data_IF_898616929692
#
_entry.id   IF_898616929692
#
_cell.length_a   1.000
_cell.length_b   1.000
_cell.length_c   1.000
_cell.angle_alpha   90.00
_cell.angle_beta   90.00
_cell.angle_gamma   90.00
#
_symmetry.space_group_name_H-M   'P 1'
#
loop_
_entity.id
_entity.type
_entity.pdbx_description
1 polymer ?
#
# COMPACT_ATOMS: atom_id res chain seq x y z
N UNK A 1 -36.33 23.34 8.43
CA UNK A 1 -35.45 22.95 7.12
C UNK A 1 -33.61 23.73 7.02
N UNK A 2 -33.12 22.77 7.52
CA UNK A 2 -31.86 23.86 8.22
C UNK A 2 -30.41 23.10 6.73
N UNK A 3 -29.83 23.98 5.39
CA UNK A 3 -29.41 23.77 4.58
C UNK A 3 -27.85 23.07 4.89
N UNK A 4 -27.34 22.29 4.81
CA UNK A 4 -26.28 21.57 4.85
C UNK A 4 -25.46 22.01 4.03
N UNK A 5 -23.88 22.75 4.09
CA UNK A 5 -23.21 23.36 2.94
C UNK A 5 -22.77 22.62 1.71
N UNK A 6 -22.81 22.56 0.98
CA UNK A 6 -22.00 21.51 -0.01
C UNK A 6 -20.39 21.41 0.24
N UNK A 7 -19.85 19.66 -0.15
CA UNK A 7 -18.52 19.47 -0.01
C UNK A 7 -17.48 20.62 -0.91
N UNK A 8 -16.51 21.28 -0.82
CA UNK A 8 -15.66 21.86 -1.23
C UNK A 8 -14.83 21.14 -1.84
N UNK A 9 -14.98 21.05 -3.58
CA UNK A 9 -14.21 20.05 -4.07
C UNK A 9 -12.36 20.45 -3.91
N UNK A 10 -12.00 20.11 -4.19
CA UNK A 10 -10.43 20.45 -3.79
C UNK A 10 -10.04 20.22 -5.25
N UNK A 11 -9.53 20.96 -5.80
CA UNK A 11 -9.08 21.01 -7.21
C UNK A 11 -7.43 21.03 -7.33
N UNK A 12 -6.91 20.52 -7.92
CA UNK A 12 -5.17 19.97 -8.48
C UNK A 12 -4.50 21.19 -8.08
N UNK A 13 -5.35 22.44 -8.61
CA UNK A 13 -4.26 23.68 -8.21
C UNK A 13 -3.89 23.46 -6.47
N UNK A 14 -5.24 23.71 -6.07
CA UNK A 14 -5.11 24.12 -4.56
C UNK A 14 -4.23 22.96 -3.82
N UNK A 15 -3.97 22.00 -3.84
CA UNK A 15 -3.68 20.61 -3.75
C UNK A 15 -1.91 21.06 -3.97
N UNK A 16 -1.46 21.51 -4.85
CA UNK A 16 -0.28 22.04 -5.26
C UNK A 16 0.61 23.43 -4.66
N UNK A 17 -0.55 24.57 -4.26
CA UNK A 17 -0.51 25.64 -3.08
C UNK A 17 -0.41 24.98 -1.88
N UNK A 18 -1.01 24.11 -1.22
CA UNK A 18 -1.29 23.94 -0.08
C UNK A 18 0.32 22.86 0.23
N UNK A 19 0.99 22.62 -0.85
CA UNK A 19 2.48 21.82 -0.57
C UNK A 19 3.27 22.45 -0.92
N UNK A 20 3.34 23.54 -1.54
CA UNK A 20 4.10 25.04 -1.82
C UNK A 20 4.43 25.63 -0.57
N UNK A 21 3.40 25.99 0.30
CA UNK A 21 3.40 26.83 1.22
C UNK A 21 3.92 25.69 2.78
N UNK A 22 3.96 24.78 2.59
CA UNK A 22 5.12 23.84 3.72
C UNK A 22 6.48 23.30 3.33
N UNK A 23 6.41 23.92 1.87
CA UNK A 23 8.13 24.06 1.36
C UNK A 23 8.56 24.93 1.57
N UNK A 24 8.19 26.56 1.88
CA UNK A 24 8.83 27.79 1.64
C UNK A 24 9.25 27.85 3.72
N UNK A 25 8.87 27.39 4.50
CA UNK A 25 9.24 26.96 5.80
C UNK A 25 10.51 26.59 6.64
N UNK A 26 11.29 26.05 5.79
CA UNK A 26 12.44 25.02 5.62
C UNK A 26 13.82 25.46 4.75
N UNK A 27 13.78 26.98 4.19
CA UNK A 27 15.00 27.63 4.16
C UNK A 27 15.71 27.95 5.40
N UNK A 28 16.16 27.17 6.05
CA UNK A 28 17.54 27.48 6.44
C UNK A 28 19.10 27.17 6.05
N UNK A 29 20.26 28.12 6.29
CA UNK A 29 21.25 28.20 5.72
C UNK A 29 21.75 26.83 6.10
N UNK A 30 22.68 26.20 4.83
CA UNK A 30 23.16 25.07 4.83
C UNK A 30 24.67 25.96 5.75
N UNK A 31 25.23 24.95 7.12
CA UNK A 31 26.07 24.89 7.16
C UNK A 31 26.97 23.29 7.74
N UNK A 32 27.86 22.94 6.66
CA UNK A 32 28.75 21.21 6.36
C UNK A 32 29.01 21.41 7.99
N UNK A 33 28.45 20.06 9.01
CA UNK A 33 29.76 19.75 9.49
C UNK A 33 29.38 18.20 9.21
N UNK A 34 30.65 17.45 8.77
CA UNK A 34 30.78 15.76 8.65
C UNK A 34 31.53 15.76 10.26
N UNK A 35 30.29 14.78 11.15
CA UNK A 35 30.37 14.28 11.99
C UNK A 35 29.53 12.88 12.52
N UNK A 36 29.73 12.21 12.60
CA UNK A 36 29.19 10.74 13.25
C UNK A 36 28.29 11.30 14.57
N UNK A 37 27.24 11.58 14.55
CA UNK A 37 26.17 11.49 15.39
C UNK A 37 25.18 10.10 15.33
N UNK A 38 25.75 9.79 15.96
CA UNK A 38 24.35 8.54 16.68
C UNK A 38 22.89 8.94 16.69
N UNK A 39 22.20 8.45 15.78
CA UNK A 39 21.04 8.66 15.92
C UNK A 39 20.36 8.77 16.99
N UNK A 40 19.91 9.89 17.65
CA UNK A 40 19.15 10.16 18.83
C UNK A 40 17.64 10.08 17.95
N UNK A 41 16.66 9.49 18.52
CA UNK A 41 15.56 9.41 17.98
C UNK A 41 14.58 10.69 17.96
N UNK A 42 14.64 11.16 16.47
CA UNK A 42 14.15 12.51 16.72
C UNK A 42 12.41 12.43 17.44
N UNK A 43 12.40 13.58 18.36
CA UNK A 43 11.31 13.56 19.17
C UNK A 43 10.35 14.14 18.02
N UNK A 44 8.94 13.55 17.94
CA UNK A 44 7.95 13.85 16.81
C UNK A 44 7.92 15.97 16.96
N UNK A 45 8.13 16.18 15.68
CA UNK A 45 7.74 17.73 15.54
C UNK A 45 6.08 17.79 15.67
N UNK A 46 5.27 17.07 15.06
CA UNK A 46 3.60 17.15 15.51
C UNK A 46 2.96 15.83 15.48
N UNK A 47 3.24 15.39 17.28
CA UNK A 47 2.77 14.04 17.92
C UNK A 47 0.90 14.63 17.54
N UNK A 48 0.17 13.58 17.48
CA UNK A 48 -0.79 13.22 17.32
C UNK A 48 -1.71 13.24 16.17
N UNK A 49 -1.23 13.44 15.44
CA UNK A 49 -1.86 12.65 13.70
C UNK A 49 -2.00 11.71 13.26
N UNK A 50 -2.31 10.53 12.79
CA UNK A 50 -2.26 9.26 12.19
C UNK A 50 -2.27 9.77 10.42
N UNK A 51 -1.27 9.44 10.08
CA UNK A 51 -0.68 9.61 8.41
C UNK A 51 -0.75 8.15 8.09
N UNK A 52 -1.56 8.01 6.91
CA UNK A 52 -1.67 7.13 6.10
C UNK A 52 -1.20 7.36 4.44
N UNK A 53 0.26 7.35 4.27
CA UNK A 53 0.56 7.00 2.80
C UNK A 53 0.15 5.93 2.03
N UNK A 54 -0.47 6.05 1.12
CA UNK A 54 -0.57 4.41 -0.27
C UNK A 54 -0.46 4.95 -1.21
N UNK A 55 -0.17 4.18 -1.82
CA UNK A 55 0.67 3.78 -3.41
C UNK A 55 -0.69 2.88 -3.93
N UNK A 56 -0.91 2.87 -5.43
CA UNK A 56 -1.68 1.87 -6.34
C UNK A 56 -1.52 1.94 -7.51
N UNK A 57 -1.58 1.20 -7.97
CA UNK A 57 -1.41 0.59 -10.12
C UNK A 57 0.57 1.29 -10.28
N UNK A 58 0.84 0.80 -9.05
CA UNK A 58 2.62 1.60 -9.59
C UNK A 58 2.96 0.55 -10.60
N UNK A 59 2.63 -0.69 -11.04
CA UNK A 59 2.98 -1.52 -12.28
C UNK A 59 4.41 -1.16 -12.49
N UNK A 60 5.26 -1.45 -11.89
CA UNK A 60 7.00 -1.78 -11.97
C UNK A 60 7.69 0.13 -11.92
N UNK A 61 6.59 1.01 -11.84
CA UNK A 61 7.52 2.12 -12.43
C UNK A 61 8.24 3.19 -11.07
N UNK A 62 9.62 1.80 -10.92
CA UNK A 62 10.30 2.54 -9.87
C UNK A 62 11.01 4.22 -9.85
N UNK A 63 11.30 4.46 -11.05
CA UNK A 63 11.41 5.35 -10.88
C UNK A 63 11.21 6.86 -11.94
N UNK A 64 10.10 6.40 -12.21
CA UNK A 64 8.69 7.35 -12.75
C UNK A 64 7.97 8.13 -11.76
N UNK A 65 8.19 9.34 -12.55
CA UNK A 65 7.16 10.49 -12.18
C UNK A 65 7.18 10.63 -10.18
N UNK A 66 7.24 10.24 -9.04
CA UNK A 66 7.03 10.19 -7.91
C UNK A 66 8.46 9.18 -7.81
N UNK A 67 8.32 8.32 -7.75
CA UNK A 67 9.35 6.93 -8.31
C UNK A 67 9.74 6.14 -6.40
N UNK A 68 10.15 5.26 -6.30
CA UNK A 68 9.92 5.09 -4.87
C UNK A 68 11.20 5.57 -4.32
N UNK A 69 12.27 5.86 -4.45
CA UNK A 69 13.47 6.71 -4.01
C UNK A 69 12.66 7.99 -3.24
N UNK A 70 11.30 8.07 -3.79
CA UNK A 70 11.19 9.89 -2.97
C UNK A 70 9.81 9.32 -2.33
N UNK A 71 9.26 8.36 -2.72
CA UNK A 71 8.21 7.79 -1.59
C UNK A 71 9.16 7.75 -0.09
N UNK A 72 10.08 6.55 -0.24
CA UNK A 72 10.97 6.30 0.83
C UNK A 72 11.03 7.69 1.44
N UNK A 73 11.95 8.65 1.12
CA UNK A 73 11.88 9.85 1.47
C UNK A 73 10.95 10.79 2.43
N UNK A 74 9.82 10.56 1.59
CA UNK A 74 8.54 11.03 1.93
C UNK A 74 8.10 10.53 3.22
N UNK A 75 7.77 8.79 3.30
CA UNK A 75 8.01 8.43 4.59
C UNK A 75 8.47 8.52 5.21
N UNK A 76 9.76 8.65 5.59
CA UNK A 76 10.89 9.17 6.03
C UNK A 76 10.89 10.38 6.93
N UNK A 77 10.23 11.43 6.40
CA UNK A 77 9.78 12.75 6.59
C UNK A 77 8.37 12.75 7.13
N UNK A 78 7.45 12.17 6.88
CA UNK A 78 6.24 11.90 8.34
C UNK A 78 6.58 10.77 9.28
N UNK A 79 7.36 10.04 9.17
CA UNK A 79 7.79 9.18 10.39
C UNK A 79 8.60 10.39 11.43
N UNK A 80 9.21 11.10 10.82
CA UNK A 80 9.92 12.30 11.79
C UNK A 80 9.48 13.12 11.91
N UNK A 81 8.37 13.60 11.60
CA UNK A 81 7.27 14.70 11.43
C UNK A 81 6.69 14.02 12.48
N UNK A 82 5.82 12.79 12.17
CA UNK A 82 4.42 12.88 13.40
C UNK A 82 4.64 11.41 14.18
N UNK A 83 5.75 11.03 14.07
CA UNK A 83 6.35 9.43 14.85
C UNK A 83 6.12 8.75 13.97
N UNK A 84 7.00 7.36 14.15
CA UNK A 84 7.46 6.33 13.65
C UNK A 84 5.58 5.16 12.82
N UNK A 85 5.81 4.98 14.75
CA UNK A 85 4.19 4.58 15.02
C UNK A 85 2.88 5.15 14.63
N UNK A 86 2.87 6.45 14.46
CA UNK A 86 1.80 6.52 13.98
C UNK A 86 1.88 7.08 12.19
N UNK A 87 2.24 6.63 11.27
CA UNK A 87 2.58 6.46 9.67
C UNK A 87 2.46 5.27 9.76
N UNK A 88 1.47 4.58 8.45
CA UNK A 88 1.54 3.70 7.78
C UNK A 88 1.74 3.85 6.49
N UNK A 89 2.17 2.78 5.71
CA UNK A 89 2.20 2.99 3.94
C UNK A 89 1.63 1.75 3.60
N UNK A 90 1.02 1.81 3.03
CA UNK A 90 0.22 0.54 1.91
C UNK A 90 -0.37 0.24 0.53
N UNK A 91 -0.24 -0.45 0.18
CA UNK A 91 -0.12 -0.68 -1.25
C UNK A 91 -1.39 -1.15 -1.47
N UNK A 92 -2.06 -0.65 -2.70
CA UNK A 92 -3.65 -1.09 -2.94
C UNK A 92 -3.33 -1.95 -4.10
N UNK A 93 -2.25 -2.97 -4.58
CA UNK A 93 -2.35 -3.25 -5.39
C UNK A 93 -1.57 -3.07 -6.91
N UNK A 94 -1.80 -3.68 -8.10
CA UNK A 94 -1.14 -3.93 -9.21
C UNK A 94 0.35 -2.72 -9.33
N UNK A 95 1.25 -3.24 -7.99
CA UNK A 95 2.82 -2.80 -7.87
C UNK A 95 3.83 -3.92 -8.96
N UNK A 96 3.27 -4.82 -8.78
CA UNK A 96 4.47 -6.34 -9.24
C UNK A 96 4.24 -6.29 -10.95
N UNK A 97 3.61 -6.69 -11.89
CA UNK A 97 3.27 -6.28 -13.32
C UNK A 97 3.36 -4.95 -13.90
N UNK A 98 4.03 -5.25 -14.97
CA UNK A 98 4.14 -3.67 -15.78
C UNK A 98 5.56 -3.60 -16.47
N UNK A 99 6.92 -3.06 -16.09
CA UNK A 99 7.98 -2.82 -16.70
C UNK A 99 8.92 -3.80 -16.97
N UNK A 100 9.92 -3.37 -17.22
CA UNK A 100 10.80 -4.86 -17.67
C UNK A 100 11.56 -5.36 -16.54
N UNK A 101 11.81 -4.49 -15.62
CA UNK A 101 11.88 -5.20 -14.12
C UNK A 101 11.05 -6.06 -14.01
N UNK A 102 9.67 -6.26 -13.83
CA UNK A 102 8.32 -6.96 -13.53
C UNK A 102 8.69 -8.27 -14.52
N UNK A 103 8.66 -8.21 -15.60
CA UNK A 103 8.89 -9.09 -16.48
C UNK A 103 9.84 -9.78 -16.71
N UNK A 104 11.21 -9.27 -16.69
CA UNK A 104 12.32 -10.30 -16.14
C UNK A 104 12.22 -10.97 -14.45
N UNK A 105 11.85 -10.36 -13.70
CA UNK A 105 11.90 -11.10 -12.01
C UNK A 105 10.10 -11.76 -11.57
N UNK A 106 9.58 -11.29 -12.92
CA UNK A 106 8.08 -12.05 -12.52
C UNK A 106 7.74 -11.33 -11.09
N UNK A 107 8.21 -9.46 -11.00
CA UNK A 107 7.75 -9.60 -9.93
C UNK A 107 8.48 -9.30 -8.86
N UNK A 108 9.50 -10.22 -8.43
CA UNK A 108 10.62 -10.86 -7.39
C UNK A 108 11.11 -9.53 -6.74
N UNK A 109 11.96 -8.83 -8.02
CA UNK A 109 12.99 -7.49 -7.40
C UNK A 109 11.47 -6.39 -6.69
N UNK A 110 10.68 -6.22 -7.57
CA UNK A 110 9.58 -5.30 -6.76
C UNK A 110 9.58 -5.47 -5.42
N UNK A 111 9.01 -6.67 -5.48
CA UNK A 111 8.58 -6.86 -3.76
C UNK A 111 9.64 -6.18 -2.66
N UNK A 112 11.11 -6.96 -3.31
CA UNK A 112 12.64 -6.55 -2.16
C UNK A 112 12.44 -4.36 -2.37
N UNK A 113 12.35 -4.13 -3.29
CA UNK A 113 11.98 -2.91 -3.18
C UNK A 113 10.70 -2.05 -2.00
N UNK A 114 9.83 -3.04 -2.55
CA UNK A 114 8.71 -2.67 -1.87
C UNK A 114 9.21 -3.42 -0.16
N UNK A 115 9.83 -3.79 0.40
CA UNK A 115 10.53 -4.30 1.44
C UNK A 115 11.78 -3.30 1.98
N UNK A 116 12.17 -2.86 1.13
CA UNK A 116 13.01 -1.70 1.92
C UNK A 116 12.19 -0.45 2.05
N UNK A 117 10.92 -0.11 1.49
CA UNK A 117 10.46 1.25 1.19
C UNK A 117 9.65 1.06 2.74
N UNK A 118 9.40 0.01 3.24
CA UNK A 118 8.75 -0.40 4.24
C UNK A 118 7.46 -0.22 4.37
N UNK A 119 6.66 -1.26 3.66
CA UNK A 119 5.19 -1.50 3.24
C UNK A 119 4.63 -1.97 4.44
N UNK A 120 3.47 -1.57 5.21
CA UNK A 120 3.13 -2.31 6.51
C UNK A 120 2.05 -3.21 5.64
N UNK A 121 1.00 -2.63 4.93
CA UNK A 121 0.13 -3.88 4.50
C UNK A 121 -0.13 -3.50 3.10
N UNK A 122 -0.26 -4.98 2.11
CA UNK A 122 -0.54 -4.53 0.94
C UNK A 122 -1.82 -5.54 0.38
N UNK A 123 -2.82 -5.42 -0.68
CA UNK A 123 -3.66 -6.21 -1.38
C UNK A 123 -3.47 -6.21 -2.65
N UNK A 124 -3.79 -7.59 -3.01
CA UNK A 124 -3.51 -7.83 -4.21
C UNK A 124 -4.43 -7.48 -5.53
N UNK A 125 -3.60 -6.24 -6.45
CA UNK A 125 -4.76 -5.86 -7.42
C UNK A 125 -4.65 -7.13 -8.32
N UNK A 126 -5.61 -7.34 -9.60
CA UNK A 126 -5.45 -7.96 -10.90
C UNK A 126 -4.04 -8.36 -11.12
N UNK A 127 -3.31 -7.74 -10.87
CA UNK A 127 -1.99 -7.80 -11.86
C UNK A 127 -0.78 -8.36 -11.03
N UNK A 128 -1.08 -8.37 -10.08
CA UNK A 128 -0.78 -9.41 -8.51
C UNK A 128 -0.62 -10.99 -8.93
N UNK A 129 -1.66 -11.63 -9.89
CA UNK A 129 -1.83 -12.82 -10.79
C UNK A 129 -1.03 -12.88 -11.70
N UNK A 130 -0.81 -12.20 -12.52
CA UNK A 130 -0.06 -12.40 -14.09
C UNK A 130 1.00 -13.65 -14.00
N UNK A 131 1.71 -13.80 -13.14
CA UNK A 131 2.86 -14.36 -13.26
C UNK A 131 2.13 -15.88 -12.66
N UNK A 132 1.02 -16.14 -12.49
CA UNK A 132 0.39 -17.17 -11.88
C UNK A 132 0.04 -17.46 -10.19
N UNK A 133 -0.42 -18.16 -9.65
CA UNK A 133 -1.04 -18.35 -8.63
C UNK A 133 0.32 -18.76 -7.76
N UNK A 134 1.20 -19.61 -8.59
CA UNK A 134 2.45 -20.59 -7.87
C UNK A 134 3.38 -19.34 -7.64
N UNK A 135 3.61 -18.23 -8.65
CA UNK A 135 4.49 -16.96 -8.45
C UNK A 135 3.95 -16.21 -7.00
N UNK A 136 2.42 -16.10 -7.45
CA UNK A 136 2.08 -14.90 -6.30
C UNK A 136 2.29 -15.21 -4.74
N UNK A 137 2.17 -16.68 -4.79
CA UNK A 137 2.36 -17.02 -3.39
C UNK A 137 4.10 -17.21 -3.34
N UNK A 138 4.95 -17.13 -3.99
CA UNK A 138 6.56 -16.92 -3.79
C UNK A 138 6.47 -15.31 -3.40
N UNK A 139 5.67 -14.16 -3.87
CA UNK A 139 5.93 -13.03 -3.74
C UNK A 139 5.21 -12.62 -2.49
N UNK A 140 4.30 -13.09 -2.10
CA UNK A 140 3.37 -12.84 -1.02
C UNK A 140 4.60 -13.43 0.36
N UNK A 141 5.28 -14.48 0.15
CA UNK A 141 6.02 -15.09 0.99
C UNK A 141 7.27 -14.54 0.98
N UNK A 142 7.49 -13.96 0.00
CA UNK A 142 9.07 -12.86 0.27
C UNK A 142 8.50 -11.29 0.70
N UNK A 143 7.15 -11.26 0.43
CA UNK A 143 7.02 -9.64 1.15
C UNK A 143 6.98 -9.29 2.73
N UNK A 144 7.13 -8.84 3.67
CA UNK A 144 7.68 -7.74 4.53
C UNK A 144 5.91 -7.72 4.99
N UNK A 145 5.30 -7.21 4.18
CA UNK A 145 4.13 -6.24 4.08
C UNK A 145 2.99 -7.72 4.17
N UNK A 146 2.25 -6.87 5.00
CA UNK A 146 1.41 -7.96 5.63
C UNK A 146 -0.08 -7.77 4.73
N UNK A 147 0.00 -9.21 3.32
CA UNK A 147 -1.26 -9.08 2.59
C UNK A 147 -2.39 -8.92 3.24
N UNK A 148 -3.58 -8.44 3.04
CA UNK A 148 -5.15 -8.74 3.66
C UNK A 148 -6.05 -8.44 2.15
N UNK A 149 -7.40 -9.38 2.71
CA UNK A 149 -7.98 -9.99 1.74
C UNK A 149 -9.32 -10.43 2.18
N UNK A 150 -10.49 -9.34 2.50
CA UNK A 150 -11.80 -9.94 3.15
C UNK A 150 -12.63 -10.98 1.79
N UNK A 151 -12.38 -10.95 0.74
CA UNK A 151 -12.88 -11.63 -0.45
C UNK A 151 -11.95 -12.48 -1.46
N UNK A 152 -10.90 -12.81 -0.65
CA UNK A 152 -10.30 -14.14 -1.80
C UNK A 152 -10.12 -15.21 -0.96
N UNK A 153 -10.80 -16.17 -1.83
CA UNK A 153 -11.16 -17.48 -1.18
C UNK A 153 -10.19 -18.16 -1.43
N UNK A 154 -9.93 -19.55 -0.99
CA UNK A 154 -9.77 -21.10 -1.71
C UNK A 154 -10.79 -21.51 -1.55
N UNK A 155 -11.63 -21.75 -2.76
CA UNK A 155 -13.05 -22.38 -3.00
C UNK A 155 -13.33 -23.76 -2.27
N UNK A 156 -11.81 -24.75 -2.24
CA UNK A 156 -12.51 -26.27 -1.86
C UNK A 156 -12.33 -25.98 -0.40
N UNK A 157 -11.63 -24.81 0.35
CA UNK A 157 -12.43 -24.62 1.66
C UNK A 157 -13.04 -24.03 2.14
N UNK A 158 -13.09 -23.05 1.47
CA UNK A 158 -14.23 -21.93 1.96
C UNK A 158 -13.22 -20.58 2.76
N UNK A 159 -12.34 -20.90 2.98
CA UNK A 159 -11.24 -20.16 4.05
C UNK A 159 -10.63 -18.93 2.71
N UNK A 160 -10.85 -18.11 3.56
CA UNK A 160 -9.77 -16.10 3.29
C UNK A 160 -8.32 -16.91 2.86
N UNK A 161 -7.36 -16.48 1.95
CA UNK A 161 -6.44 -16.77 1.21
C UNK A 161 -5.42 -15.99 2.19
N UNK A 162 -6.11 -14.80 3.14
CA UNK A 162 -5.43 -13.98 4.31
C UNK A 162 -6.31 -13.33 4.92
N UNK A 163 -5.99 -12.47 6.14
CA UNK A 163 -6.87 -11.96 7.20
C UNK A 163 -7.48 -10.87 6.28
N UNK A 164 -8.52 -10.76 6.40
CA UNK A 164 -9.87 -9.89 6.03
C UNK A 164 -9.50 -8.52 6.53
N UNK A 165 -8.92 -8.19 7.51
CA UNK A 165 -8.17 -6.78 8.03
C UNK A 165 -7.30 -7.05 9.13
N UNK A 166 -6.43 -6.03 9.27
CA UNK A 166 -5.64 -5.67 10.18
C UNK A 166 -5.80 -4.82 11.36
N UNK A 167 -5.57 -4.20 12.22
CA UNK A 167 -5.90 -3.72 13.74
C UNK A 167 -4.33 -2.79 13.85
N UNK A 168 -4.65 -1.15 13.67
CA UNK A 168 -2.85 -0.77 14.65
C UNK A 168 -3.65 -0.07 15.37
N UNK A 169 -3.02 0.27 16.47
CA UNK A 169 -3.02 1.47 17.08
C UNK A 169 -2.04 2.58 17.02
N UNK A 170 -2.94 3.80 17.24
CA UNK A 170 -1.97 4.67 16.94
C UNK A 170 -2.22 6.20 18.49
N UNK A 171 -1.01 6.16 18.84
CA UNK A 171 -0.85 7.26 19.84
C UNK A 171 -1.14 8.70 19.29
N UNK A 172 -2.16 9.18 19.86
CA UNK A 172 -2.76 10.51 19.10
C UNK A 172 -1.89 11.78 20.55
N UNK A 173 -1.13 11.30 21.46
CA UNK A 173 -1.12 12.21 22.63
C UNK A 173 -2.10 12.64 23.55
N UNK A 174 -3.51 12.30 22.95
CA UNK A 174 -4.38 12.63 24.50
C UNK A 174 -4.95 11.65 23.89
N UNK A 175 -5.02 10.78 23.00
CA UNK A 175 -5.43 9.27 23.62
C UNK A 175 -5.21 8.58 22.36
N UNK A 176 -5.38 6.81 22.61
CA UNK A 176 -4.98 5.76 21.49
C UNK A 176 -6.27 5.55 20.69
N UNK A 177 -5.92 5.34 19.33
CA UNK A 177 -7.36 5.92 17.93
C UNK A 177 -6.74 3.87 17.88
N UNK A 178 -7.65 3.02 17.75
CA UNK A 178 -7.43 2.06 16.70
C UNK A 178 -8.32 2.18 15.31
N UNK A 179 -7.13 1.69 14.81
CA UNK A 179 -7.68 1.75 13.07
C UNK A 179 -8.27 0.57 12.42
N UNK A 180 -8.70 0.31 11.40
CA UNK A 180 -9.19 -0.51 10.77
C UNK A 180 -8.46 -0.60 9.26
N UNK A 181 -7.58 -1.91 9.21
CA UNK A 181 -6.97 -1.47 7.51
C UNK A 181 -7.71 -3.09 6.79
N UNK A 182 -8.71 -2.93 6.19
CA UNK A 182 -9.47 -3.95 5.30
C UNK A 182 -9.02 -4.30 3.85
N UNK A 183 -9.09 -4.92 3.31
CA UNK A 183 -8.31 -5.66 2.09
C UNK A 183 -9.03 -5.73 1.36
N UNK A 184 -9.88 -5.42 0.03
CA UNK A 184 -10.54 -6.02 -0.47
C UNK A 184 -10.08 -5.91 -2.13
N UNK A 185 -10.03 -7.05 -2.85
CA UNK A 185 -9.76 -7.67 -4.30
C UNK A 185 -10.71 -7.13 -4.85
N UNK A 186 -10.71 -6.71 -6.21
CA UNK A 186 -11.59 -6.41 -7.38
C UNK A 186 -11.66 -8.00 -7.68
N UNK A 187 -12.81 -8.59 -7.79
CA UNK A 187 -13.80 -9.77 -8.63
C UNK A 187 -13.28 -9.62 -10.09
N UNK A 188 -12.94 -8.63 -10.68
CA UNK A 188 -12.72 -8.42 -11.89
C UNK A 188 -11.19 -9.20 -12.54
N UNK A 189 -10.44 -9.40 -11.14
CA UNK A 189 -9.62 -10.08 -11.02
C UNK A 189 -9.01 -11.47 -11.41
N UNK A 190 -10.05 -12.46 -11.73
CA UNK A 190 -10.45 -13.55 -12.52
C UNK A 190 -10.54 -13.71 -14.09
N UNK A 191 -10.91 -12.11 -14.26
CA UNK A 191 -11.07 -11.82 -16.05
C UNK A 191 -10.13 -10.79 -16.70
N UNK A 192 -9.29 -9.87 -15.76
CA UNK A 192 -8.35 -8.82 -16.19
C UNK A 192 -7.24 -9.35 -15.86
N UNK A 193 -6.58 -10.59 -15.13
CA UNK A 193 -5.69 -11.30 -15.14
C UNK A 193 -6.31 -12.54 -16.26
N UNK A 194 -5.76 -13.76 -15.97
CA UNK A 194 -5.70 -15.19 -16.84
C UNK A 194 -6.91 -16.02 -16.07
N UNK A 195 -7.80 -16.32 -16.50
CA UNK A 195 -8.55 -17.35 -15.64
C UNK A 195 -8.19 -18.72 -15.60
N UNK A 196 -7.40 -19.00 -16.48
CA UNK A 196 -6.07 -20.11 -15.68
C UNK A 196 -5.34 -20.58 -14.11
N UNK A 197 -5.03 -18.91 -14.06
CA UNK A 197 -3.94 -19.01 -12.77
C UNK A 197 -4.88 -19.23 -11.68
N UNK A 198 -6.29 -19.24 -12.02
CA UNK A 198 -7.19 -19.52 -10.88
C UNK A 198 -7.88 -20.92 -10.92
N UNK A 199 -7.35 -21.88 -11.52
CA UNK A 199 -7.86 -22.98 -12.29
C UNK A 199 -6.98 -23.93 -11.74
N UNK A 200 -7.25 -25.37 -11.28
CA UNK A 200 -7.01 -26.17 -11.35
C UNK A 200 -7.62 -27.39 -11.81
N UNK A 201 -7.34 -28.18 -13.00
CA UNK A 201 -7.74 -29.37 -13.50
C UNK A 201 -8.81 -28.47 -14.66
N UNK A 202 -9.01 -27.33 -14.87
CA UNK A 202 -9.76 -26.19 -15.37
C UNK A 202 -11.35 -26.11 -14.37
N UNK A 203 -11.02 -26.68 -12.94
CA UNK A 203 -12.05 -26.33 -11.91
C UNK A 203 -11.20 -25.51 -11.37
N UNK A 204 -12.39 -23.79 -10.89
CA UNK A 204 -11.51 -22.68 -10.12
C UNK A 204 -11.28 -23.42 -8.85
N UNK A 205 -10.47 -22.96 -8.33
CA UNK A 205 -9.80 -23.27 -7.31
C UNK A 205 -9.78 -21.82 -6.35
N UNK A 206 -10.18 -21.00 -6.50
CA UNK A 206 -9.78 -19.38 -6.00
C UNK A 206 -10.65 -18.28 -6.65
N UNK A 207 -11.37 -17.97 -5.93
CA UNK A 207 -12.12 -16.67 -6.08
C UNK A 207 -12.51 -15.81 -5.28
N UNK A 208 -13.07 -14.79 -5.60
CA UNK A 208 -13.04 -13.09 -4.68
C UNK A 208 -14.55 -12.71 -4.37
N UNK A 209 -15.46 -13.55 -4.58
CA UNK A 209 -16.80 -13.71 -3.85
C UNK A 209 -17.40 -14.50 -3.40
N UNK A 210 -18.06 -14.74 -2.45
CA UNK A 210 -19.17 -16.04 -2.32
C UNK A 210 -20.22 -15.41 -2.72
N UNK A 211 -21.05 -16.37 -3.67
CA UNK A 211 -22.39 -16.41 -3.86
C UNK A 211 -22.67 -18.28 -3.61
N UNK A 212 -24.37 -18.31 -3.71
CA UNK A 212 -23.94 -19.76 -3.80
C UNK A 212 -24.03 -20.27 -4.87
N UNK A 213 -23.32 -20.13 -6.13
CA UNK A 213 -23.05 -20.50 -7.27
C UNK A 213 -21.57 -20.67 -7.65
N UNK A 214 -20.51 -19.96 -6.62
CA UNK A 214 -19.57 -20.12 -6.84
C UNK A 214 -18.80 -19.70 -7.99
N UNK A 215 -19.41 -19.04 -8.38
CA UNK A 215 -19.13 -18.17 -10.00
C UNK A 215 -19.49 -16.86 -10.15
N UNK A 216 -19.64 -16.48 -9.14
CA UNK A 216 -20.07 -14.89 -9.24
C UNK A 216 -18.63 -13.88 -8.95
N UNK A 217 -18.47 -13.34 -10.03
CA UNK A 217 -17.99 -12.00 -10.08
C UNK A 217 -18.54 -10.69 -8.94
#
# INVERSE_FOLDING_TARGET
MTHLPAPHRITRRSFCTLSAVALASLALPARRAFGDEAATAATATQPGAIVIVHTNDVHCAVDDNLGYAKLVNYAKTMRSTYGADNVTLVDAGDAVQGKAMGTLTDGEYLVDIMNECGYDFAIPGNHEFDYGMAQFNTLVARANAKYLSCNFTDLRTGNLMFDAYAMREYDTGADTKKVAFLGICTPESLTKSSPAHFQEGGTYRYGFCEDDSGAKL
#
